data_IF_600129344327
#
_entry.id   IF_600129344327
#
_cell.length_a   1.000
_cell.length_b   1.000
_cell.length_c   1.000
_cell.angle_alpha   90.00
_cell.angle_beta   90.00
_cell.angle_gamma   90.00
#
_symmetry.space_group_name_H-M   'P 1'
#
loop_
_entity.id
_entity.type
_entity.pdbx_description
1 polymer ?
#
# COMPACT_ATOMS: atom_id res chain seq x y z
N UNK A 1 -10.34 -3.38 20.78
CA UNK A 1 -10.64 -2.63 20.18
C UNK A 1 -9.73 -2.38 18.71
N UNK A 2 -10.61 -2.46 17.74
CA UNK A 2 -10.09 -2.35 16.26
C UNK A 2 -9.08 -1.88 16.14
N UNK A 3 -8.27 -1.21 16.91
CA UNK A 3 -7.34 -0.11 16.76
C UNK A 3 -5.95 -0.79 16.82
N UNK A 4 -5.85 -2.18 17.18
CA UNK A 4 -4.41 -3.08 17.88
C UNK A 4 -3.70 -3.72 16.75
N UNK A 5 -3.95 -3.48 15.23
CA UNK A 5 -3.67 -4.39 13.80
C UNK A 5 -1.98 -3.98 14.36
N UNK A 6 -1.27 -4.90 14.26
CA UNK A 6 -0.05 -4.84 13.84
C UNK A 6 0.22 -4.50 13.11
N UNK A 7 1.28 -4.02 12.48
CA UNK A 7 1.69 -3.19 10.88
C UNK A 7 1.65 -4.17 9.54
N UNK A 8 1.95 -5.37 10.10
CA UNK A 8 1.92 -6.23 9.05
C UNK A 8 0.61 -6.76 8.57
N UNK A 9 -0.33 -6.11 9.59
CA UNK A 9 -2.01 -6.73 9.04
C UNK A 9 -2.78 -5.44 8.96
N UNK A 10 -2.05 -4.54 8.13
CA UNK A 10 -2.60 -3.68 7.94
C UNK A 10 -2.46 -3.26 6.17
N UNK A 11 -2.89 -2.75 5.96
CA UNK A 11 -2.38 -1.85 4.50
C UNK A 11 -2.58 -0.29 4.79
N UNK A 12 -2.33 0.40 3.81
CA UNK A 12 -2.38 1.77 3.54
C UNK A 12 -2.52 2.05 1.81
N UNK A 13 -3.69 2.98 1.75
CA UNK A 13 -3.80 3.01 0.31
C UNK A 13 -3.61 4.53 0.17
N UNK A 14 -2.62 5.01 -0.88
CA UNK A 14 -2.18 6.19 -0.59
C UNK A 14 -2.28 6.64 -2.00
N UNK A 15 -2.24 8.32 -2.14
CA UNK A 15 -2.24 8.86 -3.07
C UNK A 15 -1.22 9.82 -3.27
N UNK A 16 -0.31 10.07 -2.75
CA UNK A 16 0.47 11.14 -2.61
C UNK A 16 1.87 10.46 -1.80
N UNK A 17 3.21 10.85 -2.23
CA UNK A 17 4.48 10.80 -1.40
C UNK A 17 4.73 10.81 -0.03
N UNK A 18 4.06 11.98 0.49
CA UNK A 18 4.17 12.05 1.49
C UNK A 18 3.41 11.01 2.51
N UNK A 19 1.99 10.75 1.75
CA UNK A 19 1.68 9.65 2.81
C UNK A 19 2.32 8.60 2.45
N UNK A 20 2.67 7.96 1.31
CA UNK A 20 3.45 6.87 0.96
C UNK A 20 4.32 6.81 2.31
N UNK A 21 5.18 7.84 2.23
CA UNK A 21 6.77 7.89 2.78
C UNK A 21 6.13 7.96 4.65
N UNK A 22 5.01 8.18 5.09
CA UNK A 22 4.47 8.08 6.61
C UNK A 22 4.11 6.88 6.46
N UNK A 23 3.32 5.98 5.87
CA UNK A 23 3.21 4.79 6.11
C UNK A 23 4.18 3.89 6.00
N UNK A 24 5.51 4.03 4.88
CA UNK A 24 6.39 2.94 5.46
C UNK A 24 7.38 3.02 6.18
N UNK A 25 7.56 4.50 6.83
CA UNK A 25 8.41 4.89 8.20
C UNK A 25 7.55 4.20 9.43
N UNK A 26 6.03 4.13 9.04
CA UNK A 26 5.24 3.12 10.23
C UNK A 26 5.63 1.82 10.27
N UNK A 27 5.82 1.59 9.09
CA UNK A 27 6.52 0.06 8.64
C UNK A 27 4.69 -0.63 7.72
N UNK A 28 4.38 -0.46 7.70
CA UNK A 28 3.24 -0.76 7.17
C UNK A 28 2.66 -0.90 5.62
N UNK A 29 2.32 -1.95 5.26
CA UNK A 29 2.19 -2.34 3.42
C UNK A 29 1.66 -1.35 3.39
N UNK A 30 2.41 -0.57 2.11
CA UNK A 30 1.88 0.66 0.95
C UNK A 30 1.47 0.33 -0.12
N UNK A 31 0.02 0.65 -0.56
CA UNK A 31 -0.19 0.71 -1.65
C UNK A 31 -0.74 1.73 -2.18
N UNK A 32 0.07 2.72 -3.38
CA UNK A 32 -0.46 3.74 -3.91
C UNK A 32 -1.15 3.31 -5.12
N UNK A 33 -2.20 4.63 -5.75
CA UNK A 33 -3.04 4.99 -6.22
C UNK A 33 -2.69 6.09 -7.14
N UNK A 34 -1.97 6.01 -8.49
CA UNK A 34 -1.00 7.06 -9.23
C UNK A 34 -2.71 8.09 -9.99
N UNK A 35 -3.63 9.03 -9.25
CA UNK A 35 -4.43 8.70 -10.37
C UNK A 35 -4.00 10.61 -10.56
N UNK A 36 -3.24 10.94 -9.97
CA UNK A 36 -3.00 12.03 -10.79
C UNK A 36 -1.48 12.10 -11.88
N UNK A 37 -0.95 13.20 -11.77
CA UNK A 37 0.53 13.69 -12.50
C UNK A 37 1.40 13.17 -12.43
N UNK A 38 1.66 12.36 -11.93
CA UNK A 38 3.09 12.39 -10.77
C UNK A 38 3.41 10.51 -12.01
N UNK A 39 5.04 10.93 -12.02
CA UNK A 39 5.30 9.41 -12.24
C UNK A 39 4.96 8.88 -11.55
N UNK A 40 5.06 7.50 -11.65
CA UNK A 40 5.04 5.82 -10.67
C UNK A 40 6.10 5.85 -10.09
N UNK A 41 6.96 6.44 -10.31
CA UNK A 41 8.45 6.55 -9.54
C UNK A 41 8.88 7.37 -8.62
N UNK A 42 7.92 8.74 -8.55
CA UNK A 42 8.00 8.93 -7.52
C UNK A 42 7.66 8.39 -6.32
N UNK A 43 6.41 7.78 -6.67
CA UNK A 43 5.15 6.47 -5.22
C UNK A 43 6.46 5.67 -5.56
N UNK A 44 6.79 5.23 -5.91
CA UNK A 44 8.27 3.78 -5.62
C UNK A 44 8.96 3.78 -4.95
N UNK A 45 9.59 5.31 -5.37
CA UNK A 45 10.92 5.74 -4.43
C UNK A 45 10.50 6.44 -3.20
N UNK A 46 9.07 6.63 -3.11
CA UNK A 46 8.51 7.15 -1.46
C UNK A 46 8.81 5.65 -0.76
N UNK A 47 8.51 4.28 -1.22
CA UNK A 47 8.43 3.70 -0.38
C UNK A 47 7.22 2.37 -0.86
N UNK A 48 5.79 2.63 -1.94
CA UNK A 48 5.07 1.71 -2.37
C UNK A 48 5.66 0.71 -2.77
N UNK A 49 4.77 -0.55 -2.62
CA UNK A 49 5.28 -1.74 -2.47
C UNK A 49 4.55 -1.95 -4.03
N UNK A 50 3.38 -1.01 -3.93
CA UNK A 50 2.61 -1.40 -5.21
C UNK A 50 1.91 -0.20 -5.63
N UNK A 51 2.35 0.35 -7.13
CA UNK A 51 1.40 1.30 -7.44
C UNK A 51 0.58 0.74 -8.64
N UNK A 52 -0.97 1.27 -8.44
CA UNK A 52 -2.20 1.05 -9.23
C UNK A 52 -2.04 2.82 -9.56
N UNK A 53 -2.78 2.68 -11.34
CA UNK A 53 -3.19 3.89 -11.88
C UNK A 53 -5.10 4.41 -11.58
N UNK A 54 -5.76 3.58 -11.00
CA UNK A 54 -7.35 3.80 -10.42
C UNK A 54 -7.34 2.85 -9.46
N UNK A 55 -8.62 3.38 -8.79
CA UNK A 55 -9.50 2.91 -7.63
C UNK A 55 -10.05 1.70 -8.38
N UNK A 56 -10.36 1.46 -9.59
CA UNK A 56 -10.84 0.63 -10.35
C UNK A 56 -9.73 -1.01 -10.77
N UNK A 57 -8.63 -0.13 -11.02
CA UNK A 57 -7.59 -0.86 -11.00
C UNK A 57 -6.82 -2.00 -9.78
N UNK A 58 -7.14 -0.80 -8.72
CA UNK A 58 -6.79 -1.64 -7.11
C UNK A 58 -8.03 -2.02 -6.92
N UNK A 59 -8.85 -2.24 -6.87
CA UNK A 59 -9.89 -3.53 -6.88
C UNK A 59 -10.56 -4.46 -7.73
N UNK A 60 -9.62 -4.36 -9.19
CA UNK A 60 -9.53 -5.32 -9.49
C UNK A 60 -8.58 -6.54 -9.39
N UNK A 61 -7.67 -6.17 -8.30
CA UNK A 61 -6.79 -6.75 -7.99
C UNK A 61 -6.37 -7.24 -6.38
N UNK A 62 -7.90 -6.79 -6.01
CA UNK A 62 -7.75 -6.70 -4.76
C UNK A 62 -7.42 -8.34 -4.10
N UNK A 63 -8.10 -9.03 -4.45
CA UNK A 63 -7.78 -10.76 -3.98
C UNK A 63 -5.93 -10.85 -4.13
N UNK A 64 -5.68 -10.13 -4.86
CA UNK A 64 -3.92 -10.37 -5.33
C UNK A 64 -3.64 -10.00 -4.13
N UNK A 65 -3.18 -8.46 -3.47
CA UNK A 65 -3.27 -7.78 -2.13
C UNK A 65 -3.29 -8.59 -1.27
N UNK A 66 -4.77 -9.40 -1.01
CA UNK A 66 -4.93 -10.24 0.44
C UNK A 66 -4.08 -11.16 0.46
N UNK A 67 -3.98 -11.71 -0.48
CA UNK A 67 -3.00 -13.09 -0.47
C UNK A 67 -1.69 -12.41 -0.18
N UNK A 68 -1.07 -11.56 -1.07
CA UNK A 68 0.24 -10.79 -0.35
C UNK A 68 0.24 -10.94 0.86
N UNK A 69 -0.99 -10.23 1.53
CA UNK A 69 -0.92 -9.74 3.44
C UNK A 69 -1.26 -10.86 4.11
N UNK A 70 -1.44 -12.00 3.54
CA UNK A 70 -1.44 -13.76 3.97
C UNK A 70 -0.09 -14.00 4.00
N UNK A 71 0.09 -13.77 3.36
CA UNK A 71 1.53 -14.46 2.85
C UNK A 71 2.68 -13.84 4.04
N UNK A 72 2.46 -12.38 4.15
CA UNK A 72 3.45 -11.80 5.06
C UNK A 72 2.79 -12.42 6.51
N UNK A 73 1.50 -12.11 7.05
CA UNK A 73 1.28 -12.67 8.40
C UNK A 73 2.07 -13.34 8.66
N UNK A 74 2.04 -14.79 7.68
CA UNK A 74 1.85 -16.12 7.97
C UNK A 74 3.66 -16.04 8.17
N UNK A 75 4.22 -15.27 7.30
CA UNK A 75 6.17 -15.29 7.82
C UNK A 75 6.61 -14.50 8.99
N UNK A 76 5.67 -13.89 9.55
CA UNK A 76 6.01 -13.25 10.67
C UNK A 76 5.75 -13.47 12.38
#
# INVERSE_FOLDING_TARGET
>A
KGGNLLPNQAIVIENAPLGVKSAVAAGIFTIAVNTGPLDDNVLIDAGAAIVYQSVTELNENFPLILDIINDINLQS
#
